data_IF_974175726393
#
_entry.id   IF_974175726393
#
_cell.length_a   1.000
_cell.length_b   1.000
_cell.length_c   1.000
_cell.angle_alpha   90.00
_cell.angle_beta   90.00
_cell.angle_gamma   90.00
#
_symmetry.space_group_name_H-M   'P 1'
#
loop_
_entity.id
_entity.type
_entity.pdbx_description
1 polymer ?
#
# COMPACT_ATOMS: atom_id res chain seq x y z
N UNK A 1 -11.07 -19.70 9.55
CA UNK A 1 -10.84 -18.30 10.36
C UNK A 1 -11.09 -17.43 8.97
N UNK A 2 -12.14 -16.82 9.31
CA UNK A 2 -12.20 -15.61 8.55
C UNK A 2 -11.96 -14.42 8.72
N UNK A 3 -11.26 -13.97 7.14
CA UNK A 3 -10.14 -12.88 7.43
C UNK A 3 -10.49 -11.98 6.40
N UNK A 4 -11.00 -10.49 6.78
CA UNK A 4 -10.77 -9.32 5.72
C UNK A 4 -10.01 -8.56 5.69
N UNK A 5 -9.67 -7.49 4.66
CA UNK A 5 -8.68 -6.65 4.86
C UNK A 5 -9.82 -6.02 6.00
N UNK A 6 -8.70 -5.06 6.64
CA UNK A 6 -9.08 -3.88 7.93
C UNK A 6 -10.48 -3.35 7.22
N UNK A 7 -11.64 -3.10 7.63
CA UNK A 7 -13.20 -2.63 7.59
C UNK A 7 -12.71 -1.08 8.15
N UNK A 8 -13.85 -0.32 7.29
CA UNK A 8 -13.31 1.02 7.79
C UNK A 8 -12.26 1.47 7.48
N UNK A 9 -11.09 1.52 6.01
CA UNK A 9 -10.06 2.06 5.55
C UNK A 9 -10.52 3.47 5.17
N UNK A 10 -9.74 4.45 5.12
CA UNK A 10 -8.59 4.18 6.18
C UNK A 10 -8.87 4.61 7.78
N UNK A 11 -10.01 5.21 8.17
CA UNK A 11 -10.24 5.25 9.36
C UNK A 11 -9.88 4.18 10.46
N UNK A 12 -10.02 3.29 9.89
CA UNK A 12 -9.60 1.79 10.95
C UNK A 12 -8.12 2.30 11.86
N UNK A 13 -7.32 3.44 10.84
CA UNK A 13 -5.97 3.01 11.61
C UNK A 13 -6.13 4.08 12.32
N UNK A 14 -7.32 4.61 12.89
CA UNK A 14 -7.45 5.53 14.63
C UNK A 14 -8.00 4.16 15.46
N UNK A 15 -7.56 3.31 15.28
CA UNK A 15 -8.10 2.10 16.36
C UNK A 15 -6.72 2.04 17.30
N UNK A 16 -6.32 2.29 18.30
CA UNK A 16 -5.01 2.11 19.26
C UNK A 16 -4.51 0.48 19.09
N UNK A 17 -5.93 -0.31 19.00
CA UNK A 17 -5.52 -1.54 18.42
C UNK A 17 -4.50 -1.97 17.58
N UNK A 18 -5.07 -1.32 16.62
CA UNK A 18 -4.75 -1.54 15.06
C UNK A 18 -2.80 -0.89 15.25
N UNK A 19 -2.90 0.48 15.87
CA UNK A 19 -1.61 1.07 15.77
C UNK A 19 -0.66 0.32 16.76
N UNK A 20 -0.96 -0.54 17.53
CA UNK A 20 0.17 -1.33 18.73
C UNK A 20 0.68 -2.07 18.15
N UNK A 21 -0.71 -3.20 17.14
CA UNK A 21 -0.34 -4.23 16.65
C UNK A 21 0.94 -3.79 15.48
N UNK A 22 0.68 -2.86 14.74
CA UNK A 22 1.51 -2.62 13.35
C UNK A 22 2.97 -1.92 14.08
N UNK A 23 2.83 -1.18 15.13
CA UNK A 23 3.68 -0.80 15.81
C UNK A 23 4.98 -1.49 16.28
N UNK A 24 4.48 -2.78 17.52
CA UNK A 24 5.04 -3.80 18.14
C UNK A 24 4.92 -4.58 17.26
N UNK A 25 4.36 -5.53 16.87
CA UNK A 25 3.90 -7.03 16.11
C UNK A 25 4.82 -6.85 14.94
N UNK A 26 4.43 -5.65 14.34
CA UNK A 26 4.99 -5.71 12.30
C UNK A 26 6.18 -5.11 12.41
N UNK A 27 6.21 -4.60 13.46
CA UNK A 27 7.58 -3.12 13.14
C UNK A 27 7.34 -2.49 11.92
N UNK A 28 6.19 -2.45 11.77
CA UNK A 28 5.70 -1.58 10.56
C UNK A 28 6.31 -0.27 10.09
N UNK A 29 6.77 0.30 9.03
CA UNK A 29 7.45 1.56 8.95
C UNK A 29 6.13 2.19 8.21
N UNK A 30 5.52 1.90 7.29
CA UNK A 30 4.52 2.41 6.18
C UNK A 30 3.72 1.61 6.00
N UNK A 31 2.01 1.95 5.70
CA UNK A 31 1.32 1.60 5.28
C UNK A 31 0.46 1.89 4.01
N UNK A 32 0.31 0.79 3.47
CA UNK A 32 -0.47 1.47 2.08
C UNK A 32 -1.40 0.39 0.95
N UNK A 33 -2.78 1.07 0.74
CA UNK A 33 -3.44 0.10 0.06
C UNK A 33 -2.79 -0.60 -1.09
N UNK A 34 -2.26 -1.68 -1.46
CA UNK A 34 -1.94 -2.05 -2.54
C UNK A 34 -3.21 -2.69 -3.78
N UNK A 35 -3.00 -2.14 -5.01
CA UNK A 35 -3.88 -2.21 -5.73
C UNK A 35 -3.31 -3.03 -7.09
N UNK A 36 -4.38 -3.56 -7.99
CA UNK A 36 -4.06 -4.45 -8.92
C UNK A 36 -3.15 -3.71 -9.98
N UNK A 37 -2.19 -4.08 -10.87
CA UNK A 37 -1.85 -3.75 -11.64
C UNK A 37 -2.89 -2.57 -12.74
N UNK A 38 -2.03 -1.87 -13.87
CA UNK A 38 -3.19 -1.05 -14.51
C UNK A 38 -3.10 -2.19 -15.85
N UNK A 39 -4.24 -2.02 -16.68
CA UNK A 39 -3.82 -2.20 -17.98
C UNK A 39 -2.85 -2.32 -18.70
N UNK A 40 -1.57 -1.65 -18.59
CA UNK A 40 -0.85 -1.25 -19.42
C UNK A 40 -0.14 -2.25 -18.71
N UNK A 41 0.34 -2.50 -17.62
CA UNK A 41 1.23 -3.43 -16.62
C UNK A 41 0.55 -4.67 -16.82
N UNK A 42 -0.52 -4.92 -16.86
CA UNK A 42 -0.93 -6.53 -17.26
C UNK A 42 -0.55 -7.06 -18.49
N UNK A 43 -0.63 -6.04 -19.24
CA UNK A 43 -0.26 -6.83 -20.76
C UNK A 43 1.40 -7.04 -20.58
N UNK A 44 1.94 -6.26 -19.78
CA UNK A 44 3.51 -6.76 -19.61
C UNK A 44 4.11 -7.69 -18.94
N UNK A 45 3.14 -7.90 -17.41
CA UNK A 45 3.03 -9.09 -16.65
C UNK A 45 2.42 -10.16 -17.67
N UNK A 46 1.42 -10.14 -18.22
CA UNK A 46 1.16 -11.68 -18.88
C UNK A 46 1.85 -12.62 -19.66
N UNK A 47 3.18 -12.33 -19.38
CA UNK A 47 4.29 -13.14 -20.18
C UNK A 47 4.80 -14.06 -19.06
N UNK A 48 4.55 -13.56 -17.71
CA UNK A 48 5.08 -13.73 -16.62
C UNK A 48 4.61 -15.43 -16.22
N UNK A 49 4.62 -15.96 -15.29
CA UNK A 49 4.57 -17.21 -14.93
C UNK A 49 4.57 -17.41 -13.62
N UNK A 50 3.62 -16.48 -13.03
CA UNK A 50 3.25 -15.78 -11.37
C UNK A 50 2.74 -17.00 -10.97
N UNK A 51 3.27 -17.28 -9.72
CA UNK A 51 2.50 -18.01 -8.58
C UNK A 51 1.65 -17.63 -8.20
N UNK A 52 0.41 -18.58 -6.96
CA UNK A 52 -0.76 -18.07 -6.33
C UNK A 52 0.09 -18.16 -5.16
N UNK A 53 1.22 -18.51 -4.73
CA UNK A 53 1.62 -19.06 -3.73
C UNK A 53 2.99 -18.09 -3.17
N UNK A 54 3.70 -18.14 -4.21
CA UNK A 54 5.29 -17.63 -3.83
C UNK A 54 5.18 -15.90 -4.07
N UNK A 55 5.33 -15.34 -3.41
CA UNK A 55 5.32 -14.12 -3.35
C UNK A 55 6.76 -13.22 -3.62
N UNK A 56 7.61 -14.25 -2.82
CA UNK A 56 9.24 -13.68 -3.52
C UNK A 56 9.93 -13.72 -5.09
N UNK A 57 9.26 -15.24 -5.21
CA UNK A 57 9.75 -15.12 -6.33
C UNK A 57 8.86 -14.35 -7.60
N UNK A 58 6.94 -14.15 -7.86
CA UNK A 58 6.82 -13.49 -8.21
C UNK A 58 7.56 -11.77 -8.19
N UNK A 59 7.61 -11.15 -7.33
CA UNK A 59 8.37 -9.95 -7.18
C UNK A 59 9.77 -9.93 -7.41
N UNK A 60 10.39 -10.59 -7.59
CA UNK A 60 11.77 -11.11 -8.65
C UNK A 60 11.44 -11.13 -9.87
N UNK A 61 10.41 -12.01 -10.33
CA UNK A 61 9.99 -12.25 -12.12
C UNK A 61 9.68 -10.36 -12.44
N UNK A 62 8.84 -10.22 -11.83
CA UNK A 62 8.76 -8.39 -11.69
C UNK A 62 9.29 -7.44 -12.14
N UNK A 63 10.51 -7.39 -11.45
CA UNK A 63 11.67 -6.54 -11.06
C UNK A 63 12.11 -6.88 -12.38
N UNK A 64 12.81 -8.45 -11.81
CA UNK A 64 13.83 -8.30 -13.71
C UNK A 64 12.97 -7.96 -15.14
N UNK A 65 11.44 -8.06 -15.02
CA UNK A 65 10.95 -7.87 -16.39
C UNK A 65 10.81 -6.79 -16.32
N UNK A 66 10.24 -6.07 -15.17
CA UNK A 66 10.17 -4.37 -15.81
C UNK A 66 10.79 -3.07 -14.82
N UNK A 67 11.87 -3.88 -13.67
CA UNK A 67 12.75 -2.95 -13.18
C UNK A 67 11.80 -2.53 -11.87
N UNK A 68 10.46 -2.73 -10.92
CA UNK A 68 10.15 -2.13 -10.11
C UNK A 68 10.69 -3.16 -9.13
N UNK A 69 11.06 -2.05 -7.76
CA UNK A 69 11.66 -2.57 -6.64
C UNK A 69 10.60 -3.26 -6.05
N UNK A 70 11.41 -4.40 -5.56
CA UNK A 70 10.92 -5.49 -4.83
C UNK A 70 10.76 -4.62 -2.87
N UNK A 71 9.99 -4.80 -2.59
CA UNK A 71 9.29 -4.44 -1.29
C UNK A 71 9.11 -5.74 -0.40
N UNK A 72 8.98 -5.66 0.71
CA UNK A 72 9.11 -7.09 2.07
C UNK A 72 7.96 -6.04 2.89
N UNK A 73 7.37 -6.94 3.68
CA UNK A 73 6.68 -6.80 4.99
C UNK A 73 5.59 -7.97 4.98
N UNK A 74 4.14 -7.26 5.68
CA UNK A 74 3.23 -8.09 5.71
C UNK A 74 1.78 -7.72 5.70
N UNK A 75 1.00 -8.29 4.69
CA UNK A 75 -1.00 -8.34 4.26
C UNK A 75 -1.56 -8.14 5.93
N UNK A 76 -2.09 -7.34 5.70
CA UNK A 76 -2.90 -7.21 7.11
C UNK A 76 -4.41 -7.73 6.94
N UNK A 77 -4.24 -7.98 7.91
CA UNK A 77 -6.24 -8.79 7.95
C UNK A 77 -6.90 -8.82 9.35
N UNK A 78 -8.12 -7.94 9.33
CA UNK A 78 -9.02 -8.10 10.59
C UNK A 78 -9.94 -9.34 10.54
N UNK A 79 -9.88 -10.16 11.69
CA UNK A 79 -10.64 -11.39 12.21
C UNK A 79 -11.61 -10.98 12.33
N UNK A 80 -12.46 -11.38 11.41
CA UNK A 80 -14.26 -11.10 12.04
C UNK A 80 -14.66 -12.01 12.92
N UNK A 81 -14.17 -13.26 13.52
CA UNK A 81 -14.68 -13.56 14.38
C UNK A 81 -13.86 -14.01 15.53
N UNK A 82 -13.23 -12.67 15.92
CA UNK A 82 -12.16 -12.56 16.96
C UNK A 82 -13.01 -12.57 18.44
N UNK A 83 -13.00 -12.91 19.69
CA UNK A 83 -13.57 -12.98 20.57
C UNK A 83 -13.22 -11.37 21.23
N UNK A 84 -14.20 -11.01 22.10
CA UNK A 84 -14.14 -9.56 22.69
C UNK A 84 -12.51 -9.85 23.55
N UNK A 85 -11.74 -8.64 23.42
CA UNK A 85 -10.71 -8.60 24.65
C UNK A 85 -9.51 -9.88 23.50
N UNK A 86 -9.28 -10.35 22.55
CA UNK A 86 -8.01 -11.23 21.56
C UNK A 86 -8.19 -10.39 20.44
N UNK A 87 -6.33 -10.62 20.15
CA UNK A 87 -6.32 -9.71 19.39
C UNK A 87 -6.94 -9.56 17.80
N UNK A 88 -7.27 -8.65 17.69
CA UNK A 88 -8.54 -8.51 16.49
C UNK A 88 -7.68 -8.46 14.75
N UNK A 89 -6.13 -8.68 14.93
CA UNK A 89 -5.61 -8.18 13.69
C UNK A 89 -4.54 -9.39 13.52
N UNK A 90 -4.27 -9.62 12.50
CA UNK A 90 -3.61 -10.98 11.72
C UNK A 90 -2.47 -10.39 10.08
N UNK A 91 -1.39 -10.79 10.33
CA UNK A 91 -0.90 -10.63 8.92
C UNK A 91 -0.61 -11.66 8.66
N UNK A 92 0.17 -11.73 7.31
CA UNK A 92 0.96 -12.38 6.49
C UNK A 92 2.21 -11.81 6.30
N UNK A 93 3.02 -12.72 6.09
CA UNK A 93 4.63 -12.14 5.33
C UNK A 93 4.36 -12.24 3.72
N UNK A 94 4.84 -11.18 3.50
CA UNK A 94 4.67 -11.39 1.52
C UNK A 94 5.56 -9.82 0.87
N UNK A 95 6.02 -10.22 -0.03
CA UNK A 95 6.60 -9.13 -0.89
C UNK A 95 5.71 -8.86 -2.33
N UNK A 96 5.99 -7.53 -2.78
CA UNK A 96 5.26 -6.76 -3.44
C UNK A 96 6.16 -5.91 -4.38
N UNK A 97 5.75 -5.59 -5.28
CA UNK A 97 6.60 -4.25 -6.37
C UNK A 97 6.21 -2.79 -5.70
N UNK A 98 7.31 -1.62 -5.82
CA UNK A 98 6.75 -0.49 -6.40
C UNK A 98 7.24 0.03 -7.45
N UNK A 99 6.43 0.51 -7.89
CA UNK A 99 6.36 1.25 -8.96
C UNK A 99 6.61 2.86 -9.26
N UNK A 100 7.06 3.28 -9.52
CA UNK A 100 7.65 4.70 -9.63
C UNK A 100 7.12 5.36 -10.24
N UNK A 101 6.56 6.85 -10.61
CA UNK A 101 5.96 7.59 -11.65
C UNK A 101 6.87 7.92 -12.79
N UNK A 102 6.65 7.92 -13.84
CA UNK A 102 7.64 8.81 -14.73
C UNK A 102 8.14 9.87 -14.52
N UNK A 103 7.71 10.83 -13.73
CA UNK A 103 8.05 12.28 -12.91
C UNK A 103 9.28 12.14 -11.51
N UNK A 104 9.35 10.50 -11.56
CA UNK A 104 10.17 10.19 -10.28
C UNK A 104 8.97 10.80 -9.13
N UNK A 105 8.12 10.92 -9.06
CA UNK A 105 7.16 11.24 -7.98
C UNK A 105 6.56 9.85 -7.05
N UNK A 106 6.38 9.98 -5.79
CA UNK A 106 5.64 8.59 -4.99
C UNK A 106 4.86 8.02 -5.97
N UNK A 107 5.40 6.60 -6.22
CA UNK A 107 4.97 5.43 -6.73
C UNK A 107 3.78 4.74 -6.32
N UNK A 108 3.56 3.65 -6.73
CA UNK A 108 1.86 2.64 -6.50
C UNK A 108 2.73 1.57 -5.77
N UNK A 109 2.28 0.66 -4.89
CA UNK A 109 2.83 -0.24 -4.39
C UNK A 109 1.74 -1.84 -5.50
N UNK A 110 2.04 -1.92 -5.75
CA UNK A 110 1.43 -3.42 -6.87
C UNK A 110 1.98 -4.90 -6.65
N UNK A 111 0.63 -5.46 -6.34
CA UNK A 111 0.86 -7.01 -6.00
C UNK A 111 0.37 -7.67 -7.52
N UNK A 112 1.55 -8.54 -8.09
CA UNK A 112 1.11 -8.27 -9.24
C UNK A 112 0.74 -10.53 -8.98
N UNK A 113 0.64 -10.70 -7.90
CA UNK A 113 0.07 -12.23 -7.74
C UNK A 113 -1.32 -12.92 -8.12
N UNK A 114 -1.41 -13.79 -8.73
CA UNK A 114 -2.71 -13.90 -9.41
C UNK A 114 -3.98 -14.12 -8.40
N UNK A 115 -5.01 -14.02 -8.86
CA UNK A 115 -6.34 -14.37 -7.91
C UNK A 115 -6.25 -14.06 -7.05
N UNK A 116 -5.82 -12.39 -6.75
CA UNK A 116 -5.85 -11.52 -5.26
C UNK A 116 -7.35 -10.86 -5.45
N UNK A 117 -8.11 -10.23 -3.97
CA UNK A 117 -8.52 -9.37 -3.87
C UNK A 117 -8.11 -8.07 -4.73
N UNK A 118 -8.66 -7.51 -5.15
CA UNK A 118 -8.56 -5.73 -5.70
C UNK A 118 -7.97 -5.27 -5.14
N UNK A 119 -7.91 -5.11 -3.43
CA UNK A 119 -7.14 -4.01 -2.90
C UNK A 119 -6.64 -4.75 -1.26
N UNK A 120 -5.37 -4.63 -0.84
CA UNK A 120 -4.90 -5.18 -0.05
C UNK A 120 -4.31 -4.27 0.74
N UNK A 121 -4.36 -4.30 2.15
CA UNK A 121 -3.38 -3.25 3.31
C UNK A 121 -1.94 -4.11 3.44
N UNK A 122 -0.79 -2.86 2.68
CA UNK A 122 0.07 -3.92 2.97
C UNK A 122 1.14 -2.96 3.97
N UNK A 123 1.74 -3.23 4.91
CA UNK A 123 2.80 -3.30 5.87
C UNK A 123 4.02 -3.36 5.44
N UNK A 124 4.63 -2.52 5.05
CA UNK A 124 6.49 -2.26 4.99
C UNK A 124 6.71 -2.73 6.09
N UNK A 125 7.48 -3.56 6.44
CA UNK A 125 8.56 -3.81 7.64
C UNK A 125 10.00 -3.46 6.98
N UNK A 126 11.28 -3.42 8.38
CA UNK A 126 12.23 -3.61 8.29
C UNK A 126 12.92 -4.89 8.57
N UNK A 127 11.82 -5.55 9.15
CA UNK A 127 12.05 -6.83 9.50
C UNK A 127 12.26 -8.22 8.57
N UNK A 128 11.47 -7.71 7.48
CA UNK A 128 11.03 -8.52 5.89
C UNK A 128 12.30 -8.08 4.98
N UNK A 129 13.32 -8.70 5.02
CA UNK A 129 14.97 -7.96 4.28
C UNK A 129 13.61 -8.03 2.46
N UNK A 130 14.39 -7.14 1.95
CA UNK A 130 14.56 -7.68 0.36
C UNK A 130 15.53 -7.93 0.13
N UNK A 131 15.19 -9.64 -0.49
CA UNK A 131 16.52 -10.71 -0.39
C UNK A 131 17.26 -9.89 -2.08
N UNK A 132 16.98 -8.99 -2.04
CA UNK A 132 18.14 -7.99 -3.43
C UNK A 132 19.83 -7.66 -3.09
N UNK A 133 20.17 -7.93 -3.98
CA UNK A 133 21.59 -7.78 -3.23
C UNK A 133 22.55 -6.26 -2.84
N UNK A 134 21.57 -5.73 -2.72
CA UNK A 134 21.63 -4.02 -2.48
C UNK A 134 21.31 -3.73 -1.13
N UNK A 135 20.71 -4.90 -0.23
CA UNK A 135 19.66 -4.52 1.28
C UNK A 135 21.14 -4.34 2.43
N UNK A 136 22.40 -4.49 2.02
CA UNK A 136 23.07 -4.39 3.15
C UNK A 136 23.63 -2.95 2.33
N UNK A 137 23.17 -2.02 2.18
CA UNK A 137 23.34 -0.04 1.94
C UNK A 137 22.65 0.52 3.02
N UNK A 138 21.91 0.11 3.63
CA UNK A 138 21.15 0.75 4.87
C UNK A 138 22.32 0.65 5.91
N UNK A 139 23.75 1.35 5.94
CA UNK A 139 24.60 1.95 7.01
C UNK A 139 23.59 1.75 8.13
N UNK A 140 23.65 1.74 9.72
CA UNK A 140 23.29 1.84 10.64
C UNK A 140 23.70 3.71 11.00
N UNK A 141 22.56 4.53 10.80
CA UNK A 141 22.94 6.23 10.53
C UNK A 141 23.89 6.51 11.67
N UNK A 142 25.56 6.28 11.71
CA UNK A 142 26.36 6.78 12.68
C UNK A 142 25.93 7.78 12.88
N UNK A 143 25.23 7.26 14.53
CA UNK A 143 25.31 9.06 15.42
C UNK A 143 26.63 9.31 15.34
N UNK A 144 26.03 10.22 15.07
CA UNK A 144 26.91 11.51 15.22
C UNK A 144 27.85 11.63 16.79
N UNK A 145 28.94 11.27 16.73
CA UNK A 145 29.16 11.67 17.78
C UNK A 145 29.57 13.24 18.07
N UNK A 146 28.63 13.87 18.45
CA UNK A 146 29.31 15.23 18.88
C UNK A 146 29.96 14.94 20.28
N UNK A 147 31.18 15.25 19.72
CA UNK A 147 32.33 15.35 20.65
C UNK A 147 32.21 16.59 21.09
N UNK A 148 31.33 16.56 22.70
CA UNK A 148 30.67 18.26 22.95
C UNK A 148 32.39 18.50 24.51
N UNK A 149 32.99 19.26 23.94
CA UNK A 149 34.22 19.52 24.49
C UNK A 149 33.55 20.06 25.91
N UNK A 150 34.61 19.03 26.81
CA UNK A 150 34.00 19.29 28.32
C UNK A 150 35.27 20.34 28.92
N UNK A 151 35.12 21.63 28.68
CA UNK A 151 36.12 22.41 29.18
C UNK A 151 34.71 22.74 30.53
N UNK A 152 35.72 22.38 31.85
CA UNK A 152 35.44 22.97 33.20
C UNK A 152 34.47 23.75 33.51
N UNK A 153 33.39 23.33 34.18
CA UNK A 153 32.75 23.95 35.02
C UNK A 153 32.48 22.81 36.50
N UNK A 154 33.11 23.53 37.57
CA UNK A 154 32.71 23.12 39.10
C UNK A 154 31.43 22.49 39.67
N UNK A 155 32.24 21.72 40.79
CA UNK A 155 30.61 20.81 41.45
C UNK A 155 30.06 22.08 42.18
N UNK A 156 28.73 22.07 41.88
CA UNK A 156 28.20 22.47 43.62
C UNK A 156 27.15 21.55 43.64
N UNK A 157 27.09 21.00 45.30
CA UNK A 157 26.03 19.81 45.45
C UNK A 157 25.18 20.23 45.85
N UNK A 158 24.18 19.97 45.35
CA UNK A 158 22.24 19.97 45.81
C UNK A 158 21.30 19.80 44.61
N UNK A 159 20.97 19.11 44.12
CA UNK A 159 19.31 18.59 44.14
C UNK A 159 19.08 17.59 43.46
N UNK A 160 18.76 16.26 43.97
CA UNK A 160 17.88 14.82 43.77
C UNK A 160 16.53 15.29 42.44
N UNK A 161 16.63 15.60 41.21
CA UNK A 161 15.34 15.52 40.69
C UNK A 161 14.92 14.17 39.79
N UNK A 162 14.28 13.61 40.13
CA UNK A 162 13.60 12.45 39.09
C UNK A 162 12.89 12.76 38.18
N UNK A 163 13.80 12.87 37.37
CA UNK A 163 12.97 12.71 35.91
C UNK A 163 13.08 11.85 34.90
N UNK A 164 12.73 10.44 34.66
CA UNK A 164 12.50 9.66 33.79
C UNK A 164 11.18 10.08 32.56
N UNK A 165 12.51 11.14 31.45
CA UNK A 165 11.09 11.25 30.45
C UNK A 165 11.54 10.84 29.48
N UNK A 166 10.57 9.88 29.18
CA UNK A 166 10.70 8.64 27.84
C UNK A 166 10.73 9.54 26.45
N UNK A 167 11.71 9.57 25.83
CA UNK A 167 11.59 9.75 24.63
C UNK A 167 10.71 9.02 23.67
N UNK A 168 9.01 9.22 23.36
CA UNK A 168 8.12 9.22 22.79
C UNK A 168 8.75 9.33 21.15
N UNK A 169 9.29 7.94 20.05
CA UNK A 169 9.77 8.60 18.90
C UNK A 169 8.75 8.78 17.99
N UNK A 170 9.07 9.95 17.52
CA UNK A 170 8.40 10.37 16.08
C UNK A 170 7.20 10.46 15.65
N UNK A 171 6.08 11.38 15.86
CA UNK A 171 5.06 11.28 15.18
C UNK A 171 4.89 10.16 13.81
N UNK A 172 3.92 10.03 13.13
CA UNK A 172 3.48 9.20 12.26
C UNK A 172 2.90 10.09 11.39
N UNK A 173 3.50 10.74 10.40
CA UNK A 173 3.37 12.20 9.74
C UNK A 173 3.01 11.72 8.42
N UNK A 174 2.28 10.73 8.45
CA UNK A 174 1.79 10.26 6.99
C UNK A 174 0.86 10.34 6.30
N UNK A 175 -0.27 10.97 7.85
CA UNK A 175 -2.12 10.99 7.12
C UNK A 175 -2.30 12.40 6.95
N UNK A 176 -1.43 13.36 7.44
CA UNK A 176 -2.00 15.24 6.46
C UNK A 176 -1.36 14.93 5.20
N UNK A 177 -0.24 14.15 4.41
CA UNK A 177 -0.42 14.46 3.07
C UNK A 177 -1.31 13.77 1.91
N UNK A 178 -1.88 12.62 2.60
CA UNK A 178 -2.94 11.91 1.96
C UNK A 178 -4.32 12.71 1.86
N UNK A 179 -4.91 12.97 2.78
CA UNK A 179 -5.86 13.86 3.10
C UNK A 179 -5.37 15.01 3.01
N UNK A 180 -4.83 16.12 2.92
CA UNK A 180 -4.24 16.84 1.65
C UNK A 180 -4.67 16.82 -0.32
N UNK A 181 -4.24 15.97 -0.23
CA UNK A 181 -4.50 15.50 -1.48
C UNK A 181 -5.82 14.81 -2.25
N UNK A 182 -6.81 14.33 -0.88
CA UNK A 182 -8.47 13.70 -1.33
C UNK A 182 -8.91 15.30 -0.98
N UNK A 183 -9.30 16.36 -0.06
CA UNK A 183 -9.54 17.40 -0.29
C UNK A 183 -9.03 18.22 -1.50
N UNK A 184 -8.12 18.26 -2.61
CA UNK A 184 -7.75 18.76 -3.37
C UNK A 184 -8.69 18.39 -4.66
N UNK A 185 -8.49 16.78 -4.64
CA UNK A 185 -9.27 16.51 -5.93
C UNK A 185 -11.05 16.61 -5.42
N UNK A 186 -11.53 16.40 -4.20
CA UNK A 186 -13.11 17.04 -4.05
C UNK A 186 -13.16 18.61 -4.81
N UNK A 187 -12.16 19.46 -4.24
CA UNK A 187 -12.48 20.80 -4.75
C UNK A 187 -12.37 21.16 -5.87
N UNK A 188 -11.20 20.15 -6.86
CA UNK A 188 -11.98 20.35 -8.49
C UNK A 188 -13.01 19.80 -9.08
N UNK A 189 -13.62 18.88 -7.78
CA UNK A 189 -14.62 18.59 -9.00
C UNK A 189 -15.80 19.70 -8.57
N UNK A 190 -15.82 20.26 -7.13
CA UNK A 190 -16.83 20.99 -7.42
C UNK A 190 -16.59 22.19 -8.06
N UNK A 191 -15.89 23.01 -8.46
CA UNK A 191 -15.18 24.10 -9.54
C UNK A 191 -15.32 24.03 -10.65
N UNK A 192 -16.50 23.12 -10.88
CA UNK A 192 -16.56 23.16 -12.60
C UNK A 192 -17.82 23.40 -12.89
N UNK A 193 -17.99 24.67 -13.38
CA UNK A 193 -18.67 25.56 -14.13
C UNK A 193 -20.23 24.87 -15.13
N UNK A 194 -21.28 24.89 -14.17
CA UNK A 194 -22.40 24.19 -15.21
C UNK A 194 -22.55 25.09 -15.72
N UNK A 195 -22.02 25.41 -17.28
CA UNK A 195 -22.32 25.54 -18.42
C UNK A 195 -23.71 25.36 -18.98
N UNK A 196 -24.83 26.00 -18.22
CA UNK A 196 -25.88 26.26 -19.37
C UNK A 196 -25.87 26.37 -20.96
N UNK A 197 -26.52 25.69 -21.82
CA UNK A 197 -25.76 25.53 -22.94
C UNK A 197 -27.06 24.41 -23.85
N UNK A 198 -28.23 24.99 -23.82
CA UNK A 198 -29.04 24.23 -24.99
C UNK A 198 -28.43 24.56 -26.10
N UNK A 199 -28.57 23.06 -26.97
CA UNK A 199 -28.30 22.85 -28.09
C UNK A 199 -29.58 21.36 -28.21
N UNK A 200 -30.49 21.92 -28.73
CA UNK A 200 -32.01 20.70 -29.20
C UNK A 200 -31.06 20.61 -31.00
N UNK A 201 -30.66 19.00 -30.95
CA UNK A 201 -31.17 18.58 -32.61
C UNK A 201 -31.54 17.38 -32.73
N UNK A 202 -32.84 17.32 -33.37
CA UNK A 202 -33.03 16.18 -33.45
C UNK A 202 -32.22 15.14 -34.64
N UNK A 203 -32.06 13.97 -34.48
CA UNK A 203 -32.24 13.45 -36.29
C UNK A 203 -32.50 11.63 -35.79
N UNK A 204 -33.29 11.02 -36.17
CA UNK A 204 -33.68 10.00 -36.70
C UNK A 204 -32.52 9.09 -37.12
N UNK A 205 -32.13 7.95 -36.50
CA UNK A 205 -31.43 6.99 -37.41
C UNK A 205 -31.93 5.33 -36.66
N UNK A 206 -32.83 4.80 -37.32
CA UNK A 206 -32.89 3.26 -37.19
C UNK A 206 -32.08 3.00 -37.80
N UNK A 207 -31.55 2.20 -37.56
CA UNK A 207 -30.72 1.22 -37.76
C UNK A 207 -30.85 0.03 -37.82
N UNK A 208 -31.59 -0.64 -39.02
CA UNK A 208 -31.94 -2.24 -39.15
C UNK A 208 -31.07 -3.17 -39.07
N UNK A 209 -31.43 -4.02 -38.14
CA UNK A 209 -31.17 -5.22 -37.88
C UNK A 209 -31.25 -6.27 -38.41
N UNK A 210 -30.41 -6.65 -39.44
CA UNK A 210 -30.55 -8.09 -40.38
C UNK A 210 -30.83 -9.50 -39.37
N UNK A 211 -32.07 -9.82 -39.39
CA UNK A 211 -32.34 -11.21 -39.11
C UNK A 211 -31.21 -12.40 -39.47
N UNK A 212 -30.31 -13.34 -38.56
CA UNK A 212 -29.97 -14.34 -39.08
C UNK A 212 -30.64 -15.77 -38.68
N UNK A 213 -30.94 -16.14 -39.74
CA UNK A 213 -31.63 -17.18 -39.81
C UNK A 213 -31.06 -18.02 -39.03
N UNK A 214 -31.76 -19.37 -38.78
CA UNK A 214 -31.21 -20.67 -38.35
C UNK A 214 -30.81 -21.69 -38.79
N UNK A 215 -29.19 -22.12 -38.72
CA UNK A 215 -28.81 -22.92 -39.93
C UNK A 215 -28.75 -24.04 -39.12
N UNK A 216 -30.15 -24.99 -39.41
CA UNK A 216 -30.18 -26.44 -39.33
C UNK A 216 -29.23 -27.19 -40.17
N UNK A 217 -28.13 -27.86 -39.57
CA UNK A 217 -27.59 -29.30 -40.20
C UNK A 217 -27.30 -30.22 -39.42
N UNK A 218 -28.07 -30.87 -39.75
CA UNK A 218 -27.90 -32.80 -39.94
C UNK A 218 -26.80 -33.65 -38.25
N UNK A 219 -27.40 -34.35 -37.98
CA UNK A 219 -27.67 -35.57 -36.86
C UNK A 219 -26.63 -36.30 -38.47
N UNK A 220 -25.07 -37.03 -38.81
CA UNK A 220 -25.27 -38.27 -39.22
C UNK A 220 -24.97 -39.55 -38.25
N UNK A 221 -25.54 -40.41 -38.31
CA UNK A 221 -25.24 -41.95 -37.61
C UNK A 221 -23.42 -42.00 -37.53
#
# INVERSE_FOLDING_TARGET
MTASPPRGWPECFNSPELQAYIADELKGQRVRLCGQPGPADLAKLAKLKLSDKDTLLNAQQVEAAVGWKIMGGYVLYEKLDAPPGTCKYTATRRWWNYKTNKDGSPGKWIDASPGRPKELVLVQSAEVPVGGPDARSSAPRASAERKFDHSDTVQQPGKVYSSMSAAVPREFKLFDAQKAEVERQAAVETARPQSEGCVAHEASSTRHVPRRTPVDVHELD
#
